data_IF_089196391159
#
_entry.id   IF_089196391159
#
_cell.length_a   1.000
_cell.length_b   1.000
_cell.length_c   1.000
_cell.angle_alpha   90.00
_cell.angle_beta   90.00
_cell.angle_gamma   90.00
#
_symmetry.space_group_name_H-M   'P 1'
#
loop_
_entity.id
_entity.type
_entity.pdbx_description
1 polymer ?
#
# COMPACT_ATOMS: atom_id res chain seq x y z
N UNK A 1 54.65 26.18 -17.13
CA UNK A 1 54.25 25.37 -16.18
C UNK A 1 52.60 25.13 -15.90
N UNK A 2 52.93 24.04 -16.82
CA UNK A 2 50.77 23.35 -16.58
C UNK A 2 50.52 22.78 -15.58
N UNK A 3 50.17 23.38 -14.69
CA UNK A 3 49.10 22.86 -13.55
C UNK A 3 48.46 21.84 -13.67
N UNK A 4 48.22 20.92 -13.70
CA UNK A 4 47.51 19.28 -13.89
C UNK A 4 46.40 19.69 -13.14
N UNK A 5 44.90 19.66 -14.13
CA UNK A 5 43.80 19.64 -13.83
C UNK A 5 43.39 18.57 -12.79
N UNK A 6 43.07 19.22 -11.77
CA UNK A 6 42.47 17.79 -11.21
C UNK A 6 41.14 17.51 -11.14
N UNK A 7 40.83 16.18 -11.76
CA UNK A 7 39.51 15.75 -12.04
C UNK A 7 38.38 16.11 -11.23
N UNK A 8 37.58 17.23 -11.92
CA UNK A 8 35.96 17.62 -10.90
C UNK A 8 35.22 16.22 -10.92
N UNK A 9 35.55 15.80 -9.54
CA UNK A 9 34.66 15.15 -8.89
C UNK A 9 33.26 15.91 -8.96
N UNK A 10 32.40 15.76 -9.74
CA UNK A 10 31.21 15.88 -9.86
C UNK A 10 30.31 15.01 -9.11
N UNK A 11 30.29 15.54 -8.40
CA UNK A 11 29.00 14.42 -7.26
C UNK A 11 27.30 14.48 -7.94
N UNK A 12 27.40 12.99 -8.54
CA UNK A 12 26.17 12.89 -8.59
C UNK A 12 24.43 12.90 -7.84
N UNK A 13 25.25 13.57 -6.44
CA UNK A 13 24.17 13.90 -5.53
C UNK A 13 23.98 14.86 -5.18
N UNK A 14 22.82 15.55 -4.82
CA UNK A 14 23.43 17.17 -4.65
C UNK A 14 23.94 17.39 -3.10
N UNK A 15 24.25 18.93 -2.88
CA UNK A 15 24.70 18.75 -1.89
C UNK A 15 23.75 18.58 -0.21
N UNK A 16 24.18 18.36 0.96
CA UNK A 16 24.23 18.30 2.29
C UNK A 16 23.11 19.47 2.15
N UNK A 17 21.88 19.79 2.67
CA UNK A 17 21.15 20.85 3.13
C UNK A 17 21.93 21.65 4.10
N UNK A 18 21.37 22.99 3.58
CA UNK A 18 22.52 24.30 4.25
C UNK A 18 22.01 24.06 6.08
N UNK A 19 21.01 23.57 6.52
CA UNK A 19 20.70 23.45 7.62
C UNK A 19 22.06 22.74 8.42
N UNK A 20 22.43 21.53 8.11
CA UNK A 20 23.37 20.80 8.83
C UNK A 20 24.53 22.01 9.26
N UNK A 21 24.60 23.04 8.65
CA UNK A 21 25.89 24.05 9.70
C UNK A 21 25.72 24.76 10.82
N UNK A 22 23.84 24.18 10.99
CA UNK A 22 23.29 24.86 12.10
C UNK A 22 24.01 23.07 13.58
N UNK A 23 24.33 22.30 13.50
CA UNK A 23 24.49 21.51 14.12
C UNK A 23 26.11 21.28 14.79
N UNK A 24 26.78 22.19 13.98
CA UNK A 24 28.53 22.46 14.20
C UNK A 24 28.65 21.83 15.93
N UNK A 25 28.09 22.82 16.82
CA UNK A 25 28.23 22.62 18.03
C UNK A 25 28.09 21.24 18.55
N UNK A 26 27.40 20.05 18.08
CA UNK A 26 26.24 18.69 18.39
C UNK A 26 25.11 18.94 18.15
N UNK A 27 24.31 17.56 18.29
CA UNK A 27 23.48 17.73 17.79
C UNK A 27 22.37 18.42 18.52
N UNK A 28 22.08 19.01 20.07
CA UNK A 28 21.28 19.98 20.09
C UNK A 28 21.39 21.04 20.12
N UNK A 29 22.54 21.04 19.20
CA UNK A 29 22.60 22.88 19.18
C UNK A 29 21.70 23.63 17.93
N UNK A 30 21.25 22.85 16.79
CA UNK A 30 20.17 23.11 15.80
C UNK A 30 18.72 23.25 16.48
N UNK A 31 18.02 23.82 15.80
CA UNK A 31 16.33 24.13 16.14
C UNK A 31 15.78 22.39 16.32
N UNK A 32 15.05 22.52 17.26
CA UNK A 32 14.09 20.87 17.01
C UNK A 32 13.48 20.71 15.99
N UNK A 33 12.97 19.77 15.16
CA UNK A 33 12.71 18.97 14.31
C UNK A 33 10.93 19.99 14.01
N UNK A 34 11.02 20.29 12.32
CA UNK A 34 9.42 21.31 12.35
C UNK A 34 8.38 20.23 12.72
N UNK A 35 7.37 20.59 13.01
CA UNK A 35 6.14 20.26 13.77
C UNK A 35 5.79 18.88 12.62
N UNK A 36 5.53 17.91 12.80
CA UNK A 36 4.68 17.30 11.33
C UNK A 36 4.03 17.82 10.81
N UNK A 37 4.22 17.63 9.53
CA UNK A 37 3.39 18.04 7.90
C UNK A 37 1.82 17.99 8.67
N UNK A 38 0.85 19.27 8.06
CA UNK A 38 -0.44 18.74 7.98
C UNK A 38 -0.81 17.75 6.84
N UNK A 39 -2.05 17.26 7.28
CA UNK A 39 -2.54 16.03 6.38
C UNK A 39 -2.27 15.56 4.75
N UNK A 40 -0.98 16.12 4.25
CA UNK A 40 -0.99 15.28 3.00
C UNK A 40 0.26 16.46 2.40
N UNK A 41 1.57 15.21 2.34
CA UNK A 41 2.42 16.07 1.57
C UNK A 41 2.66 15.04 0.35
N UNK A 42 3.78 15.60 -0.22
CA UNK A 42 3.96 15.49 -1.85
C UNK A 42 5.26 14.44 -1.91
N UNK A 43 5.16 13.26 -1.97
CA UNK A 43 6.58 12.11 -2.52
C UNK A 43 6.88 11.54 -3.88
N UNK A 44 7.47 12.67 -4.46
CA UNK A 44 7.91 12.21 -5.66
C UNK A 44 7.00 12.57 -7.04
N UNK A 45 6.29 13.82 -6.74
CA UNK A 45 4.99 14.40 -7.39
C UNK A 45 3.57 13.45 -6.92
N UNK A 46 3.61 12.62 -6.00
CA UNK A 46 2.19 11.87 -5.79
C UNK A 46 2.10 12.19 -4.38
N UNK A 47 0.74 12.90 -3.60
CA UNK A 47 0.48 13.51 -2.90
C UNK A 47 -0.05 11.76 -1.93
N UNK A 48 1.15 12.33 -0.79
CA UNK A 48 0.42 11.28 0.54
C UNK A 48 -0.37 11.80 1.80
N UNK A 49 -1.26 11.20 2.43
CA UNK A 49 -1.85 11.94 3.44
C UNK A 49 -1.00 11.61 4.91
N UNK A 50 -0.82 12.02 5.57
CA UNK A 50 0.01 11.84 6.93
C UNK A 50 -0.67 11.36 7.83
N UNK A 51 -2.23 10.50 7.44
CA UNK A 51 -3.26 9.97 8.08
C UNK A 51 -3.14 8.34 7.78
N UNK A 52 -3.48 7.76 8.84
CA UNK A 52 -3.44 6.19 8.83
C UNK A 52 -4.45 5.42 7.64
N UNK A 53 -4.57 6.40 6.66
CA UNK A 53 -6.34 5.34 6.26
C UNK A 53 -5.69 4.54 5.39
N UNK A 54 -6.27 3.53 5.28
CA UNK A 54 -5.74 2.57 4.34
C UNK A 54 -6.87 2.71 3.07
N UNK A 55 -5.93 2.98 1.89
CA UNK A 55 -6.66 3.41 0.42
C UNK A 55 -7.67 2.49 0.33
N UNK A 56 -9.08 2.38 -0.24
CA UNK A 56 -10.17 2.16 -0.88
C UNK A 56 -9.53 1.55 -2.29
N UNK A 57 -9.43 -0.16 -2.41
CA UNK A 57 -8.61 0.14 -3.34
C UNK A 57 -9.55 -0.18 -4.43
N UNK A 58 -10.84 -0.53 -4.77
CA UNK A 58 -12.00 -0.57 -5.16
C UNK A 58 -13.58 0.72 -5.22
N UNK A 59 -14.05 1.20 -6.35
CA UNK A 59 -15.18 2.04 -5.90
C UNK A 59 -16.06 0.88 -5.52
N UNK A 60 -17.37 1.91 -4.86
CA UNK A 60 -18.51 1.30 -4.31
C UNK A 60 -19.17 0.28 -5.22
N UNK A 61 -19.38 0.84 -6.47
CA UNK A 61 -19.90 -0.36 -7.68
C UNK A 61 -19.52 -1.61 -8.19
N UNK A 62 -18.28 -1.36 -7.20
CA UNK A 62 -17.12 -3.15 -7.79
C UNK A 62 -17.68 -3.61 -6.42
N UNK A 63 -17.67 -3.36 -5.17
CA UNK A 63 -17.28 -3.95 -3.63
C UNK A 63 -18.80 -5.26 -3.88
N UNK A 64 -17.95 -6.45 -3.78
CA UNK A 64 -19.19 -7.65 -3.76
C UNK A 64 -19.27 -8.03 -2.51
N UNK A 65 -19.06 -6.91 -1.39
CA UNK A 65 -19.25 -7.37 0.09
C UNK A 65 -19.69 -6.34 0.82
N UNK A 66 -20.64 -6.34 1.85
CA UNK A 66 -20.98 -5.88 2.70
C UNK A 66 -20.38 -5.29 3.70
N UNK A 67 -20.29 -3.38 3.80
CA UNK A 67 -18.93 -2.95 4.50
C UNK A 67 -19.12 -3.50 6.42
N UNK A 68 -20.91 -3.53 6.46
CA UNK A 68 -21.38 -3.41 7.58
C UNK A 68 -20.82 -4.65 8.70
N UNK A 69 -20.99 -5.73 7.52
CA UNK A 69 -21.31 -7.33 7.62
C UNK A 69 -19.67 -7.79 8.38
N UNK A 70 -19.05 -8.84 9.04
CA UNK A 70 -18.07 -9.65 9.92
C UNK A 70 -17.26 -9.85 8.42
N UNK A 71 -16.09 -9.03 8.50
CA UNK A 71 -14.90 -9.09 7.48
C UNK A 71 -14.84 -10.61 7.06
N UNK A 72 -14.58 -11.49 8.20
CA UNK A 72 -14.31 -13.13 8.04
C UNK A 72 -15.55 -13.63 7.23
N UNK A 73 -16.65 -12.98 7.19
CA UNK A 73 -17.51 -13.89 6.65
C UNK A 73 -17.92 -13.58 5.51
N UNK A 74 -17.44 -12.17 4.76
CA UNK A 74 -17.32 -12.01 4.10
C UNK A 74 -16.57 -12.15 2.98
N UNK A 75 -15.20 -12.64 3.62
CA UNK A 75 -13.96 -13.29 2.77
C UNK A 75 -14.43 -14.44 2.85
N UNK A 76 -15.13 -15.29 3.33
CA UNK A 76 -15.47 -17.15 2.78
C UNK A 76 -17.04 -16.01 2.03
N UNK A 77 -17.53 -15.63 1.76
CA UNK A 77 -18.78 -15.51 0.49
C UNK A 77 -17.74 -15.50 -0.57
N UNK A 78 -16.81 -13.59 -0.70
CA UNK A 78 -15.94 -14.11 -2.12
C UNK A 78 -15.10 -15.19 -2.62
N UNK A 79 -14.77 -16.06 -1.28
CA UNK A 79 -13.59 -16.83 -1.55
C UNK A 79 -14.51 -18.29 -2.29
N UNK A 80 -16.15 -18.45 -1.49
CA UNK A 80 -17.10 -19.55 -2.43
C UNK A 80 -17.26 -18.69 -4.04
N UNK A 81 -17.14 -17.57 -4.08
CA UNK A 81 -17.70 -17.27 -5.72
C UNK A 81 -16.41 -17.22 -6.12
N UNK A 82 -15.04 -17.16 -5.60
CA UNK A 82 -14.26 -17.19 -6.72
C UNK A 82 -13.76 -18.75 -6.67
N UNK A 83 -14.24 -20.07 -5.99
CA UNK A 83 -14.42 -21.10 -6.35
C UNK A 83 -15.03 -21.46 -7.54
N UNK A 84 -16.36 -21.28 -7.34
CA UNK A 84 -17.44 -20.83 -8.71
C UNK A 84 -16.80 -20.66 -9.91
N UNK A 85 -16.33 -19.38 -9.27
CA UNK A 85 -16.12 -18.92 -10.39
C UNK A 85 -14.55 -19.15 -11.81
N UNK A 86 -13.74 -19.74 -10.76
CA UNK A 86 -12.77 -20.91 -11.20
C UNK A 86 -13.16 -22.02 -12.49
N UNK A 87 -14.56 -22.48 -11.37
CA UNK A 87 -14.60 -24.31 -12.49
C UNK A 87 -15.91 -23.60 -13.58
N UNK A 88 -16.42 -22.45 -13.78
CA UNK A 88 -17.19 -22.03 -14.37
C UNK A 88 -15.83 -21.76 -15.66
N UNK A 89 -14.78 -21.11 -15.02
CA UNK A 89 -13.76 -20.54 -16.55
C UNK A 89 -13.39 -22.06 -16.66
N UNK A 90 -13.04 -23.39 -16.10
CA UNK A 90 -12.75 -24.07 -16.81
C UNK A 90 -13.87 -24.72 -17.65
N UNK A 91 -14.74 -24.58 -17.09
CA UNK A 91 -15.85 -25.34 -18.04
C UNK A 91 -16.22 -24.37 -19.49
N UNK A 92 -15.46 -23.42 -19.32
CA UNK A 92 -16.01 -22.45 -20.67
C UNK A 92 -14.43 -22.81 -21.42
N UNK A 93 -13.03 -22.73 -20.90
CA UNK A 93 -12.32 -23.27 -21.55
C UNK A 93 -12.20 -24.92 -22.43
N UNK A 94 -13.14 -25.77 -21.80
CA UNK A 94 -13.31 -26.94 -22.39
C UNK A 94 -14.24 -26.89 -23.45
N UNK A 95 -15.42 -25.84 -23.52
CA UNK A 95 -16.68 -25.67 -24.33
C UNK A 95 -16.13 -24.73 -25.52
N UNK A 96 -15.69 -23.88 -25.02
CA UNK A 96 -15.39 -22.64 -25.84
C UNK A 96 -14.29 -21.92 -25.23
N UNK A 97 -13.07 -22.03 -25.70
CA UNK A 97 -11.89 -21.58 -24.81
C UNK A 97 -11.90 -20.07 -25.81
N UNK A 98 -12.21 -19.74 -26.74
CA UNK A 98 -11.88 -17.80 -26.53
C UNK A 98 -12.92 -17.11 -26.39
N UNK A 99 -14.20 -17.86 -25.08
CA UNK A 99 -14.77 -16.76 -24.57
C UNK A 99 -14.17 -16.51 -22.86
N UNK A 100 -12.56 -17.10 -22.88
CA UNK A 100 -12.47 -17.20 -21.19
C UNK A 100 -12.31 -15.95 -20.82
N UNK A 101 -12.01 -14.68 -21.31
CA UNK A 101 -11.86 -13.07 -20.96
C UNK A 101 -12.82 -12.64 -19.91
N UNK A 102 -14.23 -13.26 -20.18
CA UNK A 102 -15.18 -12.47 -19.20
C UNK A 102 -14.98 -13.11 -17.90
N UNK A 103 -14.69 -14.43 -17.59
CA UNK A 103 -14.23 -15.19 -16.68
C UNK A 103 -12.86 -14.50 -16.28
N UNK A 104 -12.20 -14.64 -16.91
CA UNK A 104 -10.82 -13.91 -16.31
C UNK A 104 -11.43 -12.57 -15.63
N UNK A 105 -12.01 -11.69 -15.98
CA UNK A 105 -12.62 -10.38 -15.53
C UNK A 105 -13.00 -9.78 -14.07
N UNK A 106 -14.22 -11.79 -13.91
CA UNK A 106 -14.90 -12.27 -13.12
C UNK A 106 -13.78 -12.43 -12.00
N UNK A 107 -12.94 -13.15 -12.37
CA UNK A 107 -11.78 -13.45 -11.34
C UNK A 107 -11.15 -12.89 -10.70
N UNK A 108 -10.43 -11.72 -11.34
CA UNK A 108 -9.82 -10.08 -10.91
C UNK A 108 -10.78 -9.33 -10.21
N UNK A 109 -11.78 -9.37 -10.75
CA UNK A 109 -12.96 -8.74 -9.58
C UNK A 109 -12.85 -8.91 -7.96
N UNK A 110 -13.03 -10.78 -8.22
CA UNK A 110 -13.15 -11.01 -6.80
C UNK A 110 -12.27 -11.13 -6.16
N UNK A 111 -10.66 -10.89 -6.68
CA UNK A 111 -9.58 -10.75 -5.90
C UNK A 111 -9.34 -9.29 -5.85
N UNK A 112 -9.35 -8.49 -6.38
CA UNK A 112 -9.73 -7.13 -6.02
C UNK A 112 -10.25 -7.24 -4.72
N UNK A 113 -11.68 -7.71 -4.22
CA UNK A 113 -12.35 -7.46 -3.55
C UNK A 113 -11.61 -8.58 -2.13
N UNK A 114 -10.83 -9.50 -2.57
CA UNK A 114 -10.11 -9.80 -1.24
C UNK A 114 -9.18 -9.18 -0.95
N UNK A 115 -8.18 -8.45 -1.56
CA UNK A 115 -7.38 -7.75 -1.66
C UNK A 115 -7.86 -5.86 -0.40
N UNK A 116 -8.67 -5.99 -0.52
CA UNK A 116 -9.93 -4.91 0.06
C UNK A 116 -10.20 -5.18 1.74
N UNK A 117 -10.77 -6.53 1.48
CA UNK A 117 -11.29 -7.47 2.33
C UNK A 117 -10.07 -7.44 3.71
N UNK A 118 -8.98 -8.04 3.20
CA UNK A 118 -7.64 -7.92 3.72
C UNK A 118 -7.02 -6.64 4.35
N UNK A 119 -6.99 -5.67 3.39
CA UNK A 119 -6.54 -4.35 3.71
C UNK A 119 -7.93 -3.39 5.27
N UNK A 120 -8.97 -3.66 4.95
CA UNK A 120 -10.24 -3.47 5.92
C UNK A 120 -9.67 -3.98 7.15
N UNK A 121 -8.88 -5.78 7.53
CA UNK A 121 -8.74 -6.17 8.62
C UNK A 121 -7.40 -6.13 9.43
N UNK A 122 -6.66 -5.28 8.41
CA UNK A 122 -5.36 -5.14 9.54
C UNK A 122 -4.92 -4.02 10.64
N UNK A 123 -6.37 -3.45 10.72
CA UNK A 123 -6.00 -2.81 12.08
C UNK A 123 -6.42 -3.78 13.22
N UNK A 124 -7.23 -4.52 13.01
CA UNK A 124 -7.87 -5.57 13.94
C UNK A 124 -6.68 -6.56 14.31
N UNK A 125 -5.91 -6.74 13.09
CA UNK A 125 -4.58 -7.95 13.34
C UNK A 125 -3.52 -7.29 13.88
N UNK A 126 -3.08 -5.67 14.00
CA UNK A 126 -2.02 -5.38 14.87
C UNK A 126 -2.90 -5.23 16.30
N UNK A 127 -3.95 -4.55 16.58
CA UNK A 127 -4.72 -4.68 17.35
C UNK A 127 -4.57 -5.58 18.56
N UNK A 128 -4.47 -6.91 17.49
CA UNK A 128 -4.53 -8.55 18.18
C UNK A 128 -3.24 -8.83 18.92
N UNK A 129 -2.04 -8.17 17.80
CA UNK A 129 -0.85 -8.74 18.10
C UNK A 129 -0.36 -7.44 18.95
N UNK A 130 -0.63 -6.87 19.39
CA UNK A 130 -0.16 -5.45 19.89
C UNK A 130 -0.81 -5.65 21.55
N UNK A 131 -1.73 -6.42 21.78
CA UNK A 131 -2.42 -7.17 22.82
C UNK A 131 -1.35 -8.05 23.68
N UNK A 132 -1.13 -7.43 25.02
CA UNK A 132 -0.31 -9.13 25.65
C UNK A 132 -0.92 -10.10 25.57
N UNK A 133 -0.03 -11.12 24.92
CA UNK A 133 -0.08 -12.67 25.04
C UNK A 133 -0.14 -12.36 26.55
N UNK A 134 -1.77 -13.06 27.58
CA UNK A 134 -1.30 -13.95 28.56
C UNK A 134 -0.77 -14.39 28.63
N UNK A 135 0.59 -14.16 29.59
CA UNK A 135 1.51 -15.70 29.71
C UNK A 135 0.96 -16.84 30.14
N UNK A 136 1.14 -17.57 30.00
CA UNK A 136 0.63 -19.30 30.63
C UNK A 136 0.86 -19.47 32.22
#
# INVERSE_FOLDING_TARGET
MNQPEEPELVSAFPAPPAFVSLYADGPDAGPPPPPPLKPTYHSFGTPYSTEDAVPDLIPDDKKLYATDHNVKDEMKKVNRSLMYSFLELVDVLILNPTKFNAKLDDIEQLFLNMHNLINAYRPHQVAMNLSPKEAP
#
